data_IF_685230715851
#
_entry.id   IF_685230715851
#
_cell.length_a   1.000
_cell.length_b   1.000
_cell.length_c   1.000
_cell.angle_alpha   90.00
_cell.angle_beta   90.00
_cell.angle_gamma   90.00
#
_symmetry.space_group_name_H-M   'P 1'
#
loop_
_entity.id
_entity.type
_entity.pdbx_description
1 polymer ?
#
# COMPACT_ATOMS: atom_id res chain seq x y z
N UNK A 1 -22.28 -36.89 -6.27
CA UNK A 1 -21.56 -35.87 -7.05
C UNK A 1 -21.73 -34.27 -6.68
N UNK A 2 -21.80 -34.06 -5.40
CA UNK A 2 -22.33 -33.25 -4.23
C UNK A 2 -21.06 -32.52 -3.87
N UNK A 3 -20.64 -33.68 -3.26
CA UNK A 3 -19.04 -33.37 -1.90
C UNK A 3 -17.82 -32.63 -2.96
N UNK A 4 -17.62 -32.62 -4.26
CA UNK A 4 -16.97 -32.11 -4.61
C UNK A 4 -16.96 -30.47 -5.37
N UNK A 5 -18.28 -29.92 -5.02
CA UNK A 5 -18.91 -28.62 -5.24
C UNK A 5 -18.58 -27.60 -4.05
N UNK A 6 -18.71 -28.61 -2.92
CA UNK A 6 -18.70 -27.49 -1.25
C UNK A 6 -17.19 -27.80 -1.10
N UNK A 7 -16.51 -28.40 -1.46
CA UNK A 7 -14.79 -28.29 -1.57
C UNK A 7 -14.10 -26.98 -3.13
N UNK A 8 -15.03 -26.76 -3.53
CA UNK A 8 -14.31 -25.56 -4.47
C UNK A 8 -14.76 -24.41 -4.02
N UNK A 9 -16.20 -24.04 -3.30
CA UNK A 9 -16.19 -23.32 -2.02
C UNK A 9 -15.44 -22.80 -1.02
N UNK A 10 -15.24 -24.25 -0.50
CA UNK A 10 -14.16 -24.39 0.38
C UNK A 10 -12.23 -24.08 -0.18
N UNK A 11 -12.26 -22.92 -0.80
CA UNK A 11 -11.03 -22.70 -1.16
C UNK A 11 -10.14 -21.52 0.06
N UNK A 12 -10.40 -22.59 0.97
CA UNK A 12 -9.32 -22.54 1.54
C UNK A 12 -7.74 -22.06 1.20
N UNK A 13 -7.74 -20.92 0.94
CA UNK A 13 -6.42 -20.49 0.57
C UNK A 13 -5.88 -21.31 1.50
N UNK A 14 -4.56 -21.33 1.10
CA UNK A 14 -3.08 -22.03 1.88
C UNK A 14 -2.69 -20.67 3.05
N UNK A 15 -3.59 -20.79 3.71
CA UNK A 15 -2.98 -19.90 4.91
C UNK A 15 -1.48 -20.40 5.60
N UNK A 16 -0.72 -20.07 4.80
CA UNK A 16 0.71 -19.56 5.75
C UNK A 16 1.04 -18.72 5.45
N UNK A 17 1.33 -17.68 5.83
CA UNK A 17 2.15 -16.96 6.70
C UNK A 17 2.33 -17.21 8.10
N UNK A 18 2.59 -17.52 8.78
CA UNK A 18 2.91 -17.69 10.27
C UNK A 18 3.82 -16.19 10.72
N UNK A 19 3.41 -15.65 11.78
CA UNK A 19 3.65 -14.54 12.47
C UNK A 19 3.59 -12.88 11.61
N UNK A 20 3.20 -12.00 13.19
CA UNK A 20 3.90 -10.27 12.58
C UNK A 20 2.60 -9.97 11.48
N UNK A 21 2.60 -8.33 11.77
CA UNK A 21 1.34 -7.51 11.00
C UNK A 21 0.77 -8.21 10.10
N UNK A 22 -0.49 -8.42 9.80
CA UNK A 22 -0.90 -9.29 8.95
C UNK A 22 -1.19 -8.07 7.37
N UNK A 23 -0.36 -8.56 6.57
CA UNK A 23 -0.36 -8.33 5.44
C UNK A 23 -1.54 -7.51 4.63
N UNK A 24 -2.79 -8.29 4.74
CA UNK A 24 -4.16 -7.56 5.01
C UNK A 24 -3.96 -6.05 5.02
N UNK A 25 -3.71 -6.24 6.75
CA UNK A 25 -4.29 -4.96 7.90
C UNK A 25 -3.71 -4.09 7.10
N UNK A 26 -2.38 -4.24 6.68
CA UNK A 26 -1.44 -3.27 6.41
C UNK A 26 -2.25 -2.66 4.80
N UNK A 27 -1.85 -3.32 4.35
CA UNK A 27 -3.03 -3.09 3.12
C UNK A 27 -4.40 -1.76 2.78
N UNK A 28 -5.13 -2.46 4.08
CA UNK A 28 -6.27 -2.31 3.92
C UNK A 28 -6.14 -0.41 4.75
N UNK A 29 -5.27 -0.33 6.02
CA UNK A 29 -4.53 0.71 6.07
C UNK A 29 -3.87 1.90 5.33
N UNK A 30 -3.21 1.21 4.49
CA UNK A 30 -2.80 2.04 2.92
C UNK A 30 -3.56 2.61 2.24
N UNK A 31 -4.84 1.65 1.59
CA UNK A 31 -5.92 1.88 1.00
C UNK A 31 -7.11 2.97 1.41
N UNK A 32 -7.17 2.82 2.99
CA UNK A 32 -7.68 4.11 3.86
C UNK A 32 -7.07 5.61 3.44
N UNK A 33 -5.42 5.35 3.50
CA UNK A 33 -5.05 6.47 3.55
C UNK A 33 -5.08 7.23 2.28
N UNK A 34 -5.03 6.28 1.63
CA UNK A 34 -5.11 6.82 0.12
C UNK A 34 -6.39 7.29 -0.27
N UNK A 35 -7.67 6.75 0.26
CA UNK A 35 -9.18 7.29 0.26
C UNK A 35 -8.94 8.79 0.21
N UNK A 36 -8.44 9.16 2.03
CA UNK A 36 -7.95 10.06 2.35
C UNK A 36 -7.12 11.01 1.86
N UNK A 37 -6.65 10.84 0.48
CA UNK A 37 -5.60 11.16 -0.29
C UNK A 37 -4.51 11.80 0.43
N UNK A 38 -3.98 11.07 1.28
CA UNK A 38 -2.75 10.85 2.46
C UNK A 38 -1.91 10.02 1.78
N UNK A 39 -1.00 10.47 0.97
CA UNK A 39 -0.22 9.80 0.05
C UNK A 39 0.91 9.15 1.03
N UNK A 40 1.66 10.09 2.07
CA UNK A 40 2.55 10.03 2.84
C UNK A 40 2.22 8.59 3.93
N UNK A 41 1.32 8.82 4.01
CA UNK A 41 0.35 8.06 5.15
C UNK A 41 0.71 6.59 4.74
N UNK A 42 0.24 6.80 3.19
CA UNK A 42 -0.19 5.31 2.79
C UNK A 42 1.47 4.85 2.51
N UNK A 43 2.11 5.49 1.93
CA UNK A 43 3.83 5.11 1.68
C UNK A 43 4.54 4.33 2.95
N UNK A 44 4.20 5.04 3.93
CA UNK A 44 4.62 4.61 5.58
C UNK A 44 4.11 3.28 5.59
N UNK A 45 2.87 3.00 5.25
CA UNK A 45 1.87 1.42 5.63
C UNK A 45 2.34 0.35 5.11
N UNK A 46 2.61 0.91 3.50
CA UNK A 46 3.57 -0.15 2.82
C UNK A 46 4.88 -0.18 2.94
N UNK A 47 5.70 0.55 3.75
CA UNK A 47 6.96 -0.36 4.41
C UNK A 47 7.06 -1.11 5.83
N UNK A 48 5.14 -1.53 6.05
CA UNK A 48 5.39 -2.38 6.65
C UNK A 48 5.08 -3.67 6.13
N UNK A 49 4.85 -4.02 4.78
CA UNK A 49 4.79 -5.04 4.18
C UNK A 49 5.80 -6.04 4.06
N UNK A 50 5.69 -7.25 4.42
CA UNK A 50 7.04 -8.39 3.84
C UNK A 50 7.58 -8.24 3.01
N UNK A 51 8.49 -8.44 2.70
CA UNK A 51 9.62 -8.09 1.94
C UNK A 51 9.08 -8.52 0.41
N UNK A 52 8.08 -9.78 0.35
CA UNK A 52 7.11 -9.80 -0.87
C UNK A 52 6.47 -9.02 -1.20
N UNK A 53 5.55 -8.73 -0.70
CA UNK A 53 4.78 -7.66 -0.29
C UNK A 53 5.42 -5.89 -0.67
N UNK A 54 6.50 -5.65 -0.52
CA UNK A 54 7.35 -5.02 -0.87
C UNK A 54 7.98 -4.67 -2.07
N UNK A 55 8.35 -6.33 -2.68
CA UNK A 55 8.65 -6.65 -4.07
C UNK A 55 8.09 -6.20 -5.17
N UNK A 56 6.82 -6.96 -4.54
CA UNK A 56 5.64 -6.62 -5.75
C UNK A 56 4.90 -5.20 -5.83
N UNK A 57 4.88 -4.19 -5.10
CA UNK A 57 4.47 -2.85 -4.94
C UNK A 57 5.86 -2.33 -5.25
N UNK A 58 7.19 -2.55 -5.46
CA UNK A 58 8.01 -1.52 -5.77
C UNK A 58 8.10 -0.70 -6.79
N UNK A 59 7.12 -1.23 -8.35
CA UNK A 59 7.09 -0.53 -9.25
C UNK A 59 5.63 0.86 -9.55
N UNK A 60 4.96 0.55 -8.28
CA UNK A 60 4.13 1.46 -7.50
C UNK A 60 4.49 2.23 -7.04
N UNK A 61 4.93 2.39 -5.64
CA UNK A 61 5.83 2.54 -4.50
C UNK A 61 6.50 3.62 -5.18
N UNK A 62 7.76 3.55 -5.96
CA UNK A 62 8.25 4.32 -6.90
C UNK A 62 7.41 5.65 -7.00
N UNK A 63 6.93 5.15 -8.51
CA UNK A 63 5.83 6.23 -8.73
C UNK A 63 5.03 7.31 -7.57
N UNK A 64 4.48 6.26 -6.49
CA UNK A 64 3.90 6.75 -5.72
C UNK A 64 4.92 8.26 -4.60
N UNK A 65 6.14 8.05 -4.57
CA UNK A 65 7.14 8.24 -4.19
C UNK A 65 7.81 9.79 -5.21
N UNK A 66 7.79 9.52 -6.13
CA UNK A 66 7.73 10.49 -7.53
C UNK A 66 6.63 11.35 -7.23
N UNK A 67 5.87 10.98 -7.37
CA UNK A 67 4.45 11.76 -7.38
C UNK A 67 4.69 12.72 -5.78
N UNK A 68 4.71 12.35 -4.68
CA UNK A 68 5.08 12.71 -3.38
C UNK A 68 6.21 14.04 -3.88
N UNK A 69 7.29 13.66 -3.81
CA UNK A 69 8.35 14.57 -4.22
C UNK A 69 8.03 15.64 -5.41
N UNK A 70 7.35 16.10 -6.19
CA UNK A 70 6.79 16.69 -7.37
C UNK A 70 5.73 17.58 -6.30
N UNK A 71 5.00 16.53 -5.31
CA UNK A 71 3.99 17.85 -4.64
C UNK A 71 4.58 18.74 -3.60
N UNK A 72 5.58 18.54 -2.99
CA UNK A 72 6.88 18.76 -1.68
C UNK A 72 7.48 20.07 -2.47
N UNK A 73 7.84 19.75 -3.64
CA UNK A 73 8.87 20.26 -5.03
C UNK A 73 8.05 22.06 -5.23
N UNK A 74 6.46 21.84 -5.68
CA UNK A 74 5.72 22.82 -6.10
C UNK A 74 5.32 23.69 -4.92
N UNK A 75 5.20 23.06 -3.26
CA UNK A 75 4.72 23.44 -2.38
C UNK A 75 6.11 24.79 -2.00
N UNK A 76 7.26 24.32 -1.87
CA UNK A 76 8.12 24.74 -1.74
C UNK A 76 8.73 26.46 -2.69
N UNK A 77 8.08 25.64 -4.08
CA UNK A 77 8.32 26.69 -4.99
C UNK A 77 7.41 27.88 -4.79
N UNK A 78 6.14 27.59 -4.57
CA UNK A 78 4.89 28.62 -4.10
C UNK A 78 5.67 29.25 -2.72
N UNK A 79 6.20 28.33 -1.82
CA UNK A 79 6.63 29.54 -0.27
C UNK A 79 7.79 30.22 -0.75
N UNK A 80 8.67 29.77 -1.68
CA UNK A 80 9.98 30.66 -2.41
C UNK A 80 9.39 32.22 -2.71
N UNK A 81 8.17 31.98 -3.73
CA UNK A 81 7.77 33.00 -4.58
C UNK A 81 6.94 34.02 -3.51
N UNK A 82 6.12 33.93 -2.23
CA UNK A 82 5.79 34.33 -1.62
C UNK A 82 6.80 35.34 -0.64
N UNK A 83 7.85 34.78 -0.53
CA UNK A 83 8.87 35.51 0.30
C UNK A 83 9.96 36.78 -0.41
N UNK A 84 9.53 36.42 -1.64
CA UNK A 84 9.96 37.66 -2.59
C UNK A 84 8.98 38.79 -3.25
#
# INVERSE_FOLDING_TARGET
RIESFLRSQLNIRSLSPRDGDDPDAVLSRAQGALAANDLATALTELDLLPDSGKAAMSGWTDQAKARLAALEAIETLAKSLNQN
#
